data_IF_696460924064
#
_entry.id   IF_696460924064
#
_cell.length_a   1.000
_cell.length_b   1.000
_cell.length_c   1.000
_cell.angle_alpha   90.00
_cell.angle_beta   90.00
_cell.angle_gamma   90.00
#
_symmetry.space_group_name_H-M   'P 1'
#
loop_
_entity.id
_entity.type
_entity.pdbx_description
1 polymer ?
#
# COMPACT_ATOMS: atom_id res chain seq x y z
N UNK A 1 -3.74 13.62 11.68
CA UNK A 1 -2.88 13.52 10.59
C UNK A 1 -2.91 15.20 10.59
N UNK A 2 -1.14 15.84 9.99
CA UNK A 2 -0.94 17.06 9.71
C UNK A 2 -1.96 17.15 8.29
N UNK A 3 -2.69 17.67 8.11
CA UNK A 3 -3.29 18.05 6.64
C UNK A 3 -2.08 19.26 5.68
N UNK A 4 -1.95 20.28 6.56
CA UNK A 4 -0.70 21.11 5.77
C UNK A 4 0.03 20.61 5.51
N UNK A 5 1.17 19.98 5.87
CA UNK A 5 1.89 18.90 5.92
C UNK A 5 2.04 17.81 4.79
N UNK A 6 0.13 16.98 4.94
CA UNK A 6 -0.22 16.81 3.66
C UNK A 6 -0.15 17.33 2.22
N UNK A 7 -0.60 18.39 2.20
CA UNK A 7 -0.96 19.08 1.02
C UNK A 7 0.53 19.77 0.48
N UNK A 8 1.24 20.11 1.61
CA UNK A 8 2.67 20.62 1.05
C UNK A 8 3.14 19.46 0.41
N UNK A 9 3.59 17.93 0.63
CA UNK A 9 4.32 17.07 0.07
C UNK A 9 3.43 16.87 -0.96
N UNK A 10 2.10 17.04 -1.17
CA UNK A 10 1.33 16.63 -2.16
C UNK A 10 1.68 17.50 -3.49
N UNK A 11 2.07 18.89 -3.37
CA UNK A 11 2.27 20.17 -3.83
C UNK A 11 3.54 19.62 -4.66
N UNK A 12 4.75 19.43 -3.58
CA UNK A 12 5.99 19.52 -4.29
C UNK A 12 6.13 18.12 -4.99
N UNK A 13 5.28 17.00 -4.75
CA UNK A 13 5.16 16.04 -5.78
C UNK A 13 4.48 15.97 -7.30
N UNK A 14 3.76 17.44 -6.95
CA UNK A 14 2.84 17.72 -8.65
C UNK A 14 3.73 17.85 -9.60
N UNK A 15 5.19 18.51 -9.66
CA UNK A 15 5.69 18.73 -11.10
C UNK A 15 5.95 17.29 -11.93
N UNK A 16 5.92 16.16 -11.24
CA UNK A 16 5.79 15.14 -11.57
C UNK A 16 4.58 14.32 -11.20
N UNK A 17 3.08 14.71 -12.07
CA UNK A 17 2.23 14.65 -12.09
C UNK A 17 1.78 12.84 -12.38
N UNK A 18 2.71 12.17 -11.97
CA UNK A 18 2.66 10.58 -12.15
C UNK A 18 3.52 10.16 -11.24
N UNK A 19 4.07 10.48 -9.81
CA UNK A 19 5.18 9.92 -9.43
C UNK A 19 4.30 9.43 -8.34
N UNK A 20 3.06 9.69 -7.82
CA UNK A 20 1.86 8.50 -6.78
C UNK A 20 1.38 8.03 -7.82
N UNK A 21 0.95 7.00 -7.76
CA UNK A 21 0.09 6.41 -8.99
C UNK A 21 -1.01 5.87 -7.91
N UNK A 22 -1.24 6.74 -6.87
CA UNK A 22 -2.67 6.91 -6.09
C UNK A 22 -3.64 8.26 -6.52
N UNK A 23 -5.00 7.95 -6.25
CA UNK A 23 -5.89 8.83 -5.99
C UNK A 23 -5.42 9.73 -4.98
N UNK A 24 -5.42 11.01 -4.93
CA UNK A 24 -4.85 11.93 -4.04
C UNK A 24 -5.88 12.29 -2.55
N UNK A 25 -7.73 11.68 -3.06
CA UNK A 25 -8.35 11.73 -1.98
C UNK A 25 -8.70 10.60 -1.33
N UNK A 26 -8.26 9.43 -1.58
CA UNK A 26 -8.19 8.19 -1.38
C UNK A 26 -6.83 7.83 -0.28
N UNK A 27 -5.81 8.29 -0.80
CA UNK A 27 -4.23 8.56 -0.04
C UNK A 27 -4.51 8.96 1.02
N UNK A 28 -4.75 10.19 0.61
CA UNK A 28 -5.37 10.81 2.16
C UNK A 28 -5.43 9.68 3.02
N UNK A 29 -7.01 9.64 2.84
CA UNK A 29 -8.33 9.33 3.45
C UNK A 29 -7.54 7.66 4.27
N UNK A 30 -6.78 6.81 3.52
CA UNK A 30 -5.83 5.83 3.88
C UNK A 30 -4.62 6.43 5.41
N UNK A 31 -4.41 7.29 4.86
CA UNK A 31 -3.12 8.03 5.63
C UNK A 31 -4.02 8.61 6.78
N UNK A 32 -4.93 9.04 6.76
CA UNK A 32 -5.80 9.58 7.81
C UNK A 32 -5.93 8.57 8.89
N UNK A 33 -6.89 7.42 8.41
CA UNK A 33 -7.23 6.38 8.99
C UNK A 33 -5.79 5.52 9.52
N UNK A 34 -4.65 5.17 8.92
CA UNK A 34 -3.90 4.53 9.41
C UNK A 34 -2.81 5.49 10.83
N UNK A 35 -3.08 6.79 10.57
CA UNK A 35 -2.51 7.40 11.87
C UNK A 35 -3.61 7.43 12.54
N UNK A 36 -4.41 7.87 12.63
CA UNK A 36 -5.16 7.40 13.81
C UNK A 36 -5.13 6.14 14.49
N UNK A 37 -5.58 5.58 13.73
CA UNK A 37 -5.38 3.64 14.20
C UNK A 37 -3.77 3.59 14.99
N UNK A 38 -2.85 3.91 14.61
CA UNK A 38 -1.47 3.81 15.00
C UNK A 38 -1.09 4.90 16.72
N UNK A 39 -2.12 5.74 15.95
CA UNK A 39 -1.96 7.26 17.88
C UNK A 39 -3.15 6.06 18.95
N UNK A 40 -4.33 5.49 18.62
CA UNK A 40 -5.32 5.52 18.89
C UNK A 40 -4.16 3.98 20.22
N UNK A 41 -3.42 3.30 19.33
CA UNK A 41 -2.54 2.12 19.86
C UNK A 41 -1.17 2.69 20.43
N UNK A 42 -0.93 3.73 20.12
CA UNK A 42 0.35 4.34 21.23
C UNK A 42 1.53 4.01 20.32
N UNK A 43 1.29 3.71 19.15
CA UNK A 43 2.61 3.40 18.17
C UNK A 43 3.18 4.48 17.61
N UNK A 44 3.95 4.74 18.03
CA UNK A 44 4.74 5.94 17.91
C UNK A 44 6.03 5.80 16.54
N UNK A 45 6.09 4.92 16.56
CA UNK A 45 7.00 4.57 15.42
C UNK A 45 7.01 3.63 14.87
N UNK A 46 5.66 3.35 13.68
CA UNK A 46 5.67 2.28 13.31
C UNK A 46 6.83 1.49 11.77
N UNK A 47 6.49 0.41 11.61
CA UNK A 47 7.12 -0.07 10.38
C UNK A 47 6.39 -0.40 9.23
N UNK A 48 6.61 0.45 8.35
CA UNK A 48 5.75 0.21 6.83
C UNK A 48 6.40 -0.85 5.96
N UNK A 49 6.66 -1.63 5.61
CA UNK A 49 7.24 -2.46 4.39
C UNK A 49 5.94 -2.30 2.97
N UNK A 50 6.36 -2.19 2.09
CA UNK A 50 5.88 -1.79 0.81
C UNK A 50 6.76 -2.69 -0.28
N UNK A 51 5.33 -3.58 -1.20
CA UNK A 51 6.07 -4.30 -2.22
C UNK A 51 5.50 -3.65 -3.28
N UNK A 52 6.02 -3.33 -4.34
CA UNK A 52 5.88 -3.14 -5.56
C UNK A 52 5.65 -1.35 -4.94
N UNK A 53 6.94 -0.31 -5.21
CA UNK A 53 7.42 0.81 -4.74
C UNK A 53 7.38 2.06 -5.94
N UNK A 54 7.04 1.45 -7.38
CA UNK A 54 7.15 2.55 -8.38
C UNK A 54 8.10 3.19 -8.46
N UNK A 55 7.89 4.71 -8.19
CA UNK A 55 8.82 5.75 -8.23
C UNK A 55 9.32 5.87 -6.63
N UNK A 56 9.28 5.13 -6.02
CA UNK A 56 9.23 5.63 -4.65
C UNK A 56 8.81 6.93 -3.88
N UNK A 57 7.76 7.09 -4.25
CA UNK A 57 7.47 8.81 -3.80
C UNK A 57 6.41 8.16 -2.54
N UNK A 58 5.52 7.14 -2.23
CA UNK A 58 5.26 6.78 -1.46
C UNK A 58 5.85 7.10 0.01
N UNK A 59 7.02 6.55 0.07
CA UNK A 59 8.04 6.73 1.52
C UNK A 59 8.25 8.13 1.59
N UNK A 60 8.11 9.35 1.44
CA UNK A 60 8.17 10.21 1.69
C UNK A 60 6.89 10.70 2.81
N UNK A 61 6.18 10.21 2.49
CA UNK A 61 4.19 10.08 3.06
C UNK A 61 4.21 9.54 4.16
N UNK A 62 5.08 8.32 4.67
CA UNK A 62 5.23 7.23 5.32
C UNK A 62 6.26 8.00 6.31
N UNK A 63 7.37 8.57 6.26
CA UNK A 63 7.99 8.79 7.09
C UNK A 63 7.69 10.34 7.35
N UNK A 64 7.29 11.42 6.54
CA UNK A 64 6.49 12.56 7.34
C UNK A 64 5.16 12.67 7.85
N UNK A 65 4.05 11.40 7.35
CA UNK A 65 3.27 11.34 7.79
C UNK A 65 2.41 10.77 9.66
N UNK A 66 3.32 9.74 9.03
CA UNK A 66 3.17 8.63 10.23
C UNK A 66 4.46 8.60 11.11
N UNK A 67 5.58 9.31 10.43
CA UNK A 67 6.56 9.13 11.47
C UNK A 67 7.18 7.60 11.55
N UNK A 68 6.69 6.96 10.57
CA UNK A 68 7.25 5.55 10.15
C UNK A 68 8.48 4.87 9.93
N UNK A 69 8.82 4.04 10.33
CA UNK A 69 10.33 3.41 9.60
C UNK A 69 9.40 2.65 8.17
N UNK A 70 10.49 3.01 7.00
CA UNK A 70 10.32 2.02 6.26
C UNK A 70 11.08 1.26 5.18
N UNK A 71 10.57 0.30 5.04
CA UNK A 71 11.52 -1.01 3.84
C UNK A 71 10.27 -0.96 2.26
N UNK A 72 10.95 -0.36 1.38
CA UNK A 72 10.08 -1.09 0.10
C UNK A 72 10.98 -2.29 -0.83
N UNK A 73 10.36 -2.85 -0.92
CA UNK A 73 11.00 -4.27 -2.01
C UNK A 73 10.39 -4.06 -3.50
N UNK A 74 11.03 -4.30 -4.38
CA UNK A 74 10.78 -3.49 -5.34
C UNK A 74 11.56 -5.03 -6.52
N UNK A 75 11.25 -5.28 -7.91
CA UNK A 75 12.44 -5.93 -9.11
C UNK A 75 12.85 -5.36 -9.55
N UNK A 76 12.65 -4.06 -9.76
CA UNK A 76 12.83 -2.46 -10.34
C UNK A 76 14.28 -2.02 -9.86
N UNK A 77 15.80 -2.18 -9.84
CA UNK A 77 16.41 -1.21 -8.93
C UNK A 77 16.79 -0.02 -8.91
N UNK A 78 16.10 0.53 -10.38
CA UNK A 78 15.89 2.01 -10.72
C UNK A 78 14.91 2.88 -9.75
N UNK A 79 14.28 2.16 -9.30
CA UNK A 79 13.14 2.74 -8.52
C UNK A 79 13.84 2.59 -6.75
N UNK A 80 15.07 2.70 -6.76
CA UNK A 80 16.36 2.74 -5.99
C UNK A 80 14.96 1.95 -4.26
N UNK A 81 14.62 0.42 -4.29
CA UNK A 81 14.13 -0.38 -3.01
C UNK A 81 15.32 -0.34 -1.92
N UNK A 82 14.84 -0.38 -0.94
CA UNK A 82 15.81 -1.44 -0.08
C UNK A 82 16.17 -2.38 -0.13
N UNK A 83 15.40 -3.30 -0.99
CA UNK A 83 15.32 -4.90 -1.27
C UNK A 83 14.77 -4.40 -2.80
N UNK A 84 16.45 -4.86 -3.55
CA UNK A 84 15.69 -5.58 -4.92
C UNK A 84 15.22 -7.32 -5.32
N UNK A 85 14.26 -7.62 -5.51
CA UNK A 85 14.00 -8.70 -5.80
C UNK A 85 12.47 -9.07 -5.95
N UNK A 86 12.30 -10.36 -7.03
CA UNK A 86 10.89 -10.54 -6.92
C UNK A 86 10.32 -10.72 -5.68
N UNK A 87 9.24 -10.29 -5.24
CA UNK A 87 8.33 -10.75 -4.28
C UNK A 87 8.13 -11.89 -3.50
N UNK A 88 7.45 -12.57 -5.03
CA UNK A 88 7.35 -14.30 -5.35
C UNK A 88 8.60 -15.24 -4.25
N UNK A 89 9.83 -14.50 -4.87
CA UNK A 89 11.08 -15.36 -4.58
C UNK A 89 11.29 -15.73 -2.81
N UNK A 90 11.65 -16.53 -2.08
CA UNK A 90 11.98 -17.26 -0.83
C UNK A 90 13.26 -16.31 -0.84
N UNK A 91 13.96 -16.08 -1.25
CA UNK A 91 14.99 -14.95 -1.18
C UNK A 91 15.18 -13.51 -0.61
N UNK A 92 13.74 -13.30 -1.56
CA UNK A 92 13.79 -11.52 -1.52
C UNK A 92 12.77 -11.66 0.40
N UNK A 93 11.76 -12.48 0.55
CA UNK A 93 11.36 -12.70 1.60
C UNK A 93 12.24 -12.90 3.40
N UNK A 94 13.50 -14.20 2.63
CA UNK A 94 14.83 -14.03 3.81
C UNK A 94 15.65 -12.60 4.08
N UNK A 95 15.87 -12.01 2.97
CA UNK A 95 16.50 -10.40 2.90
C UNK A 95 15.51 -9.59 3.68
N UNK A 96 14.15 -9.83 3.37
CA UNK A 96 13.35 -9.06 4.85
C UNK A 96 13.29 -9.52 5.80
N UNK A 97 13.19 -10.90 6.57
CA UNK A 97 13.40 -10.92 7.25
C UNK A 97 14.85 -10.50 8.35
N UNK A 98 16.06 -10.59 7.64
CA UNK A 98 17.22 -10.02 8.12
C UNK A 98 17.03 -8.54 8.25
N UNK A 99 16.44 -7.42 7.51
CA UNK A 99 15.77 -6.18 7.86
C UNK A 99 15.32 -6.47 9.09
N UNK A 100 14.24 -7.27 8.90
CA UNK A 100 13.06 -6.71 10.07
C UNK A 100 14.25 -7.19 11.54
N UNK A 101 15.08 -8.02 11.82
CA UNK A 101 16.16 -7.95 12.72
C UNK A 101 14.93 -8.35 14.28
N UNK A 102 14.13 -9.57 13.77
CA UNK A 102 12.86 -9.85 14.63
C UNK A 102 11.90 -8.78 14.93
N UNK A 103 11.69 -7.74 14.40
CA UNK A 103 10.34 -6.89 14.79
C UNK A 103 9.28 -7.19 13.35
N UNK A 104 8.15 -6.91 14.24
CA UNK A 104 6.68 -7.40 13.48
C UNK A 104 6.39 -5.98 12.60
N UNK A 105 5.73 -6.35 11.42
CA UNK A 105 5.79 -5.47 10.06
C UNK A 105 4.58 -4.68 10.93
N UNK A 106 3.84 -3.28 10.79
CA UNK A 106 2.94 -2.91 11.68
C UNK A 106 2.09 -2.11 10.67
N UNK A 107 2.50 -1.97 9.13
CA UNK A 107 1.77 -1.73 8.11
C UNK A 107 2.15 -2.45 6.64
N UNK A 108 2.06 -3.35 5.84
CA UNK A 108 2.09 -4.11 4.64
C UNK A 108 1.49 -3.27 3.89
N UNK A 109 2.20 -2.67 2.52
CA UNK A 109 1.29 -2.32 1.45
C UNK A 109 1.55 -2.85 0.50
N UNK A 110 0.67 -3.65 -0.44
CA UNK A 110 0.84 -4.85 -1.34
C UNK A 110 0.56 -3.64 -2.83
N UNK A 111 1.20 -3.81 -3.89
CA UNK A 111 0.96 -2.83 -4.61
C UNK A 111 2.33 -3.37 -5.85
N UNK A 112 2.27 -4.59 -6.07
CA UNK A 112 3.52 -5.10 -6.48
C UNK A 112 2.46 -5.52 -8.07
N UNK A 113 2.46 -7.15 -7.79
CA UNK A 113 1.56 -8.44 -8.99
C UNK A 113 0.61 -7.91 -8.47
N UNK A 114 0.19 -7.68 -9.85
CA UNK A 114 -1.66 -7.09 -9.92
C UNK A 114 -2.22 -8.11 -10.11
N UNK A 115 -1.48 -9.39 -10.75
CA UNK A 115 -2.42 -10.83 -11.05
C UNK A 115 -2.97 -11.64 -9.90
N UNK A 116 -4.05 -12.19 -9.93
CA UNK A 116 -4.13 -13.11 -8.82
C UNK A 116 -3.26 -13.47 -7.83
N UNK A 117 -2.38 -14.27 -8.83
CA UNK A 117 -1.81 -15.39 -8.37
C UNK A 117 -0.55 -14.30 -7.24
N UNK A 118 0.10 -13.15 -8.04
CA UNK A 118 1.00 -12.25 -7.66
C UNK A 118 0.40 -12.09 -6.15
N UNK A 119 -0.48 -10.82 -5.62
CA UNK A 119 -1.24 -10.46 -4.75
C UNK A 119 -1.31 -11.64 -4.03
N UNK A 120 -2.04 -12.85 -4.06
CA UNK A 120 -1.93 -13.98 -2.86
C UNK A 120 -0.78 -14.30 -2.12
N UNK A 121 0.56 -14.83 -3.22
CA UNK A 121 1.66 -14.78 -2.84
C UNK A 121 2.22 -13.82 -1.69
N UNK A 122 2.37 -12.46 -2.20
CA UNK A 122 2.60 -11.44 -1.55
C UNK A 122 1.67 -11.59 -0.04
N UNK A 123 0.69 -11.80 -0.06
CA UNK A 123 -0.34 -11.35 1.17
C UNK A 123 0.26 -12.72 1.87
N UNK A 124 -0.08 -13.95 1.59
CA UNK A 124 -0.07 -15.27 2.06
C UNK A 124 2.04 -15.45 2.79
N UNK A 125 2.72 -14.99 2.09
CA UNK A 125 4.13 -14.90 2.66
C UNK A 125 4.48 -14.00 3.32
N UNK A 126 4.24 -12.34 2.86
CA UNK A 126 4.85 -11.32 4.04
C UNK A 126 3.40 -11.38 4.92
N UNK A 127 2.26 -11.47 4.90
CA UNK A 127 0.93 -11.14 6.18
C UNK A 127 1.24 -12.16 6.93
N UNK A 128 1.90 -12.97 7.40
CA UNK A 128 1.93 -13.43 8.46
C UNK A 128 3.46 -12.79 9.36
N UNK A 129 4.14 -11.84 8.97
CA UNK A 129 4.95 -10.99 9.68
C UNK A 129 4.27 -9.90 9.93
N UNK A 130 3.15 -9.48 9.63
CA UNK A 130 2.26 -8.43 10.20
C UNK A 130 1.14 -8.12 10.99
N UNK A 131 1.49 -7.67 12.19
CA UNK A 131 0.97 -7.38 13.53
C UNK A 131 -0.65 -6.80 13.51
N UNK A 132 -0.35 -5.41 12.57
CA UNK A 132 -1.72 -4.16 12.84
C UNK A 132 -2.23 -4.11 11.65
N UNK A 133 -1.72 -3.53 10.27
CA UNK A 133 -2.64 -3.68 8.70
C UNK A 133 -1.55 -4.26 7.66
N UNK A 134 -2.62 -4.33 6.70
CA UNK A 134 -2.36 -5.15 5.38
C UNK A 134 -3.15 -4.66 4.38
N UNK A 135 -2.71 -3.68 3.66
CA UNK A 135 -3.12 -3.17 2.86
C UNK A 135 -2.85 -3.57 1.61
N UNK A 136 -4.15 -3.25 0.10
CA UNK A 136 -4.26 -4.21 -1.02
C UNK A 136 -4.21 -2.37 -1.37
N UNK A 137 -3.40 -1.96 -2.46
CA UNK A 137 -3.82 -1.38 -3.92
C UNK A 137 -5.04 -1.81 -4.57
N UNK A 138 -5.65 -1.59 -6.18
CA UNK A 138 -6.33 -1.61 -6.90
C UNK A 138 -7.79 -2.60 -6.65
N UNK A 139 -8.26 -2.01 -5.23
CA UNK A 139 -9.66 -3.57 -5.26
C UNK A 139 -10.56 -2.97 -5.72
N UNK A 140 -10.88 -2.05 -6.38
CA UNK A 140 -12.10 -1.84 -7.52
C UNK A 140 -11.35 -1.69 -8.37
N UNK A 141 -10.59 -1.96 -9.45
CA UNK A 141 -9.82 -1.73 -10.41
C UNK A 141 -10.98 -2.43 -11.35
N UNK A 142 -11.78 -1.44 -12.36
CA UNK A 142 -12.69 -1.60 -13.23
C UNK A 142 -11.76 -1.63 -14.98
N UNK A 143 -10.56 -1.52 -14.77
CA UNK A 143 -9.33 -1.95 -16.13
C UNK A 143 -9.28 -3.05 -16.11
N UNK A 144 -9.66 -3.91 -17.58
CA UNK A 144 -9.83 -5.36 -17.59
C UNK A 144 -8.21 -6.04 -17.63
N UNK A 145 -7.06 -5.27 -17.48
CA UNK A 145 -5.97 -6.29 -17.80
C UNK A 145 -5.07 -6.34 -16.96
N UNK A 146 -4.97 -5.77 -15.82
CA UNK A 146 -3.83 -6.22 -14.63
C UNK A 146 -4.45 -6.10 -12.84
N UNK A 147 -5.19 -5.49 -13.06
CA UNK A 147 -5.48 -5.13 -11.38
C UNK A 147 -7.22 -6.17 -10.98
N UNK A 148 -7.82 -6.68 -12.44
CA UNK A 148 -8.74 -7.76 -11.67
C UNK A 148 -8.02 -8.96 -10.91
N UNK A 149 -7.05 -9.62 -11.37
CA UNK A 149 -6.81 -10.20 -10.02
C UNK A 149 -6.77 -9.74 -8.42
N UNK A 150 -6.44 -8.36 -8.57
CA UNK A 150 -6.49 -7.87 -6.89
C UNK A 150 -7.55 -8.09 -6.43
N UNK A 151 -8.67 -7.14 -7.68
CA UNK A 151 -9.99 -7.14 -6.95
C UNK A 151 -10.34 -8.64 -6.39
N UNK A 152 -10.56 -9.39 -7.73
CA UNK A 152 -11.06 -10.76 -6.98
C UNK A 152 -10.17 -11.53 -6.11
N UNK A 153 -9.24 -11.45 -5.80
CA UNK A 153 -8.57 -12.20 -4.63
C UNK A 153 -9.12 -10.98 -3.41
N UNK A 154 -9.21 -9.97 -3.12
CA UNK A 154 -9.86 -8.98 -2.52
C UNK A 154 -11.00 -9.35 -2.24
N UNK A 155 -12.44 -9.43 -2.98
CA UNK A 155 -13.51 -10.08 -3.14
C UNK A 155 -13.54 -11.56 -2.23
N UNK A 156 -12.68 -12.55 -2.19
CA UNK A 156 -12.46 -13.91 -1.77
C UNK A 156 -12.10 -13.56 -0.19
N UNK A 157 -11.35 -12.29 0.31
CA UNK A 157 -10.79 -11.97 1.83
C UNK A 157 -11.94 -11.98 2.32
N UNK A 158 -12.83 -10.43 1.68
CA UNK A 158 -14.15 -10.16 2.40
C UNK A 158 -15.09 -10.68 2.30
N UNK A 159 -15.59 -11.91 1.62
CA UNK A 159 -16.27 -13.25 1.81
C UNK A 159 -16.01 -14.20 3.08
N UNK A 160 -15.14 -14.37 2.88
CA UNK A 160 -14.31 -15.07 3.97
C UNK A 160 -14.63 -14.71 5.57
N UNK A 161 -14.93 -13.78 5.59
CA UNK A 161 -15.33 -12.72 6.74
C UNK A 161 -14.43 -12.76 8.24
N UNK A 162 -13.10 -13.46 7.75
CA UNK A 162 -12.40 -13.68 9.33
C UNK A 162 -11.41 -12.73 9.48
N UNK A 163 -11.06 -11.05 9.00
CA UNK A 163 -10.99 -9.74 9.43
C UNK A 163 -12.00 -9.28 9.01
N UNK A 164 -11.33 -8.01 10.04
CA UNK A 164 -12.10 -6.80 10.11
C UNK A 164 -11.08 -5.97 8.80
N UNK A 165 -12.57 -5.44 8.14
CA UNK A 165 -11.89 -4.59 6.79
C UNK A 165 -11.99 -3.41 6.34
N UNK A 166 -11.64 -2.28 5.90
CA UNK A 166 -11.83 -0.95 5.24
C UNK A 166 -11.83 -0.80 3.98
N UNK A 167 -12.26 0.39 3.19
CA UNK A 167 -11.98 0.44 1.97
C UNK A 167 -12.33 2.10 1.60
N UNK A 168 -10.65 2.64 0.89
CA UNK A 168 -10.97 4.02 0.90
C UNK A 168 -11.06 3.79 -0.67
N UNK A 169 -12.07 4.69 -1.41
CA UNK A 169 -12.04 4.34 -2.67
C UNK A 169 -13.41 5.49 -2.96
N UNK A 170 -12.77 6.35 -3.86
CA UNK A 170 -13.41 7.91 -4.38
C UNK A 170 -14.73 7.25 -5.60
N UNK A 171 -16.12 7.58 -5.36
CA UNK A 171 -17.02 7.15 -6.48
C UNK A 171 -16.84 8.48 -6.82
N UNK A 172 -16.22 8.35 -8.31
CA UNK A 172 -15.83 9.76 -8.75
C UNK A 172 -17.24 9.95 -10.26
N UNK A 173 -18.31 10.18 -10.22
CA UNK A 173 -19.45 9.96 -11.32
C UNK A 173 -19.12 11.00 -12.00
N UNK A 174 -18.34 11.96 -11.93
CA UNK A 174 -18.07 13.20 -13.15
C UNK A 174 -16.92 13.29 -14.04
N UNK A 175 -15.92 12.81 -13.84
CA UNK A 175 -14.96 12.49 -14.84
C UNK A 175 -15.19 11.73 -16.09
N UNK A 176 -15.08 12.42 -17.16
CA UNK A 176 -14.39 11.07 -18.09
C UNK A 176 -13.88 10.00 -18.41
N UNK A 177 -14.01 8.96 -18.85
CA UNK A 177 -13.39 8.02 -18.95
C UNK A 177 -11.92 7.70 -19.45
N UNK A 178 -11.83 8.70 -20.09
CA UNK A 178 -9.98 9.60 -20.94
C UNK A 178 -9.24 9.77 -19.80
N UNK A 179 -9.82 10.63 -18.48
CA UNK A 179 -9.07 11.05 -17.37
C UNK A 179 -8.90 10.47 -16.65
N UNK A 180 -9.10 9.67 -16.33
CA UNK A 180 -9.72 8.51 -14.97
C UNK A 180 -9.27 7.13 -15.33
N UNK A 181 -8.45 7.10 -16.09
CA UNK A 181 -7.81 5.72 -16.51
C UNK A 181 -6.81 4.87 -15.49
N UNK A 182 -6.45 5.50 -14.35
CA UNK A 182 -5.41 5.48 -13.70
C UNK A 182 -5.92 5.83 -12.00
N UNK A 183 -6.98 6.55 -11.85
CA UNK A 183 -7.38 6.83 -10.49
C UNK A 183 -8.37 6.74 -9.90
N UNK A 184 -9.15 5.65 -9.84
CA UNK A 184 -9.91 5.11 -9.10
C UNK A 184 -9.96 3.81 -9.02
N UNK A 185 -8.90 2.85 -8.26
CA UNK A 185 -8.54 1.65 -8.26
C UNK A 185 -8.50 1.26 -6.75
N UNK A 186 -8.99 2.22 -5.78
CA UNK A 186 -8.79 1.89 -3.77
C UNK A 186 -7.95 1.25 -3.19
N UNK A 187 -7.69 1.24 -2.22
CA UNK A 187 -7.39 1.18 -0.74
C UNK A 187 -8.35 -0.10 -0.27
N UNK A 188 -7.79 -1.12 -0.34
CA UNK A 188 -8.28 -2.05 0.55
C UNK A 188 -7.68 -2.73 2.16
N UNK A 189 -8.15 -2.82 3.36
CA UNK A 189 -7.30 -2.66 4.39
C UNK A 189 -7.70 -4.05 5.37
N UNK A 190 -6.90 -5.10 5.55
CA UNK A 190 -7.22 -6.05 6.57
C UNK A 190 -6.68 -4.97 7.80
N UNK A 191 -7.95 -5.73 8.92
CA UNK A 191 -7.25 -5.09 10.10
C UNK A 191 -7.26 -6.23 10.93
N UNK A 192 -5.89 -6.53 11.33
CA UNK A 192 -5.05 -7.63 12.32
C UNK A 192 -5.63 -7.12 13.54
N UNK A 193 -5.90 -7.86 14.69
CA UNK A 193 -6.62 -7.48 15.62
C UNK A 193 -5.50 -7.24 16.99
#
# INVERSE_FOLDING_TARGET
MDIEKFNKLSETSKPVKYLVWQDWAEWQTFLEFTNAYFENRGIKKPLVVEIGIAHNEQRLFYKEILGADYIGIDIEPNNEPDIIGDSSDPETLDKLKNFLEGRSIDLLFIDGCHTYRGVKADHELYGQLVKHLIAFHDVYSLTETRALGVRRYWDEIVKKNQHMTAVFHRHNTSVSIEENRYMNEGIGVIIKG
#
